data_IF_596923064132
#
_entry.id   IF_596923064132
#
_cell.length_a   1.000
_cell.length_b   1.000
_cell.length_c   1.000
_cell.angle_alpha   90.00
_cell.angle_beta   90.00
_cell.angle_gamma   90.00
#
_symmetry.space_group_name_H-M   'P 1'
#
loop_
_entity.id
_entity.type
_entity.pdbx_description
1 polymer ?
#
# COMPACT_ATOMS: atom_id res chain seq x y z
N UNK A 1 23.73 7.07 -2.37
CA UNK A 1 22.17 7.39 -3.78
C UNK A 1 22.58 9.09 -3.02
N UNK A 2 22.25 9.69 -4.60
CA UNK A 2 21.98 11.03 -3.84
C UNK A 2 20.88 11.72 -3.50
N UNK A 3 21.15 12.76 -2.40
CA UNK A 3 20.19 12.86 -1.44
C UNK A 3 18.53 12.79 -1.84
N UNK A 4 18.12 13.09 -3.49
CA UNK A 4 17.17 13.08 -4.52
C UNK A 4 16.31 12.23 -3.99
N UNK A 5 17.48 11.08 -4.69
CA UNK A 5 16.74 9.64 -4.82
C UNK A 5 16.34 8.90 -3.65
N UNK A 6 16.79 9.08 -2.80
CA UNK A 6 16.07 9.03 -1.33
C UNK A 6 15.09 9.44 -1.02
N UNK A 7 15.12 10.41 -0.98
CA UNK A 7 14.05 11.26 -0.49
C UNK A 7 12.40 10.96 -1.74
N UNK A 8 12.83 10.55 -2.93
CA UNK A 8 12.05 10.25 -3.84
C UNK A 8 11.39 8.55 -3.39
N UNK A 9 12.15 8.14 -3.09
CA UNK A 9 12.07 6.50 -2.64
C UNK A 9 11.26 6.42 -1.66
N UNK A 10 11.58 7.59 -0.27
CA UNK A 10 10.92 7.14 0.62
C UNK A 10 9.45 7.44 0.62
N UNK A 11 9.06 8.55 -0.41
CA UNK A 11 7.66 9.35 -0.71
C UNK A 11 7.23 8.16 -1.54
N UNK A 12 7.64 7.41 -2.80
CA UNK A 12 7.24 5.77 -3.19
C UNK A 12 6.44 5.19 -2.30
N UNK A 13 7.62 4.80 -1.61
CA UNK A 13 7.33 3.45 -0.59
C UNK A 13 6.01 4.03 0.42
N UNK A 14 5.73 5.22 0.85
CA UNK A 14 5.02 6.05 1.37
C UNK A 14 3.25 6.07 0.75
N UNK A 15 3.74 6.56 -0.79
CA UNK A 15 2.39 6.25 -1.34
C UNK A 15 1.59 4.98 -2.06
N UNK A 16 2.54 3.87 -1.57
CA UNK A 16 2.22 2.62 -1.98
C UNK A 16 1.68 2.03 -0.42
N UNK A 17 2.04 2.21 0.45
CA UNK A 17 1.84 2.10 2.02
C UNK A 17 0.15 2.89 1.74
N UNK A 18 0.24 4.07 1.47
CA UNK A 18 -1.07 4.36 1.87
C UNK A 18 -1.95 3.84 1.14
N UNK A 19 -1.92 3.58 -0.12
CA UNK A 19 -3.12 2.76 -1.13
C UNK A 19 -2.91 1.47 -0.59
N UNK A 20 -2.16 0.52 0.02
CA UNK A 20 -2.46 -0.90 0.71
C UNK A 20 -3.29 -0.61 1.73
N UNK A 21 -3.10 0.58 2.57
CA UNK A 21 -3.95 0.81 3.37
C UNK A 21 -5.92 1.39 3.22
N UNK A 22 -5.48 1.88 2.35
CA UNK A 22 -7.18 2.49 1.47
C UNK A 22 -8.22 1.73 1.43
N UNK A 23 -8.00 0.71 0.61
CA UNK A 23 -9.28 -0.18 0.85
C UNK A 23 -9.89 -0.86 2.24
N UNK A 24 -9.45 -0.97 3.39
CA UNK A 24 -9.40 -1.14 4.31
C UNK A 24 -10.34 0.28 5.10
N UNK A 25 -9.81 1.15 4.93
CA UNK A 25 -9.95 2.57 5.88
C UNK A 25 -11.82 2.87 4.82
N UNK A 26 -11.77 2.49 3.60
CA UNK A 26 -13.20 2.93 2.81
C UNK A 26 -14.13 1.85 3.31
N UNK A 27 -13.79 0.87 3.60
CA UNK A 27 -14.71 -0.12 3.91
C UNK A 27 -14.98 -0.35 5.63
N UNK A 28 -14.03 0.48 6.16
CA UNK A 28 -14.61 0.38 7.98
C UNK A 28 -15.05 1.49 7.78
N UNK A 29 -15.17 2.77 7.11
CA UNK A 29 -15.96 4.22 6.82
C UNK A 29 -17.41 3.68 6.25
N UNK A 30 -17.57 2.59 5.69
CA UNK A 30 -18.57 2.35 5.02
C UNK A 30 -19.40 1.68 5.90
N UNK A 31 -18.79 0.37 6.49
CA UNK A 31 -19.50 -0.38 7.46
C UNK A 31 -19.94 0.57 8.88
N UNK A 32 -19.39 1.92 9.21
CA UNK A 32 -20.07 2.55 10.36
C UNK A 32 -21.35 3.32 9.66
N UNK A 33 -21.54 3.57 8.41
CA UNK A 33 -22.66 4.22 8.28
C UNK A 33 -24.04 3.08 8.06
N UNK A 34 -23.51 1.57 7.78
CA UNK A 34 -24.73 1.21 7.99
C UNK A 34 -25.47 0.67 8.95
N UNK A 35 -24.78 0.78 10.08
CA UNK A 35 -25.37 0.75 11.69
C UNK A 35 -26.67 1.74 11.79
N UNK A 36 -26.52 3.02 12.11
CA UNK A 36 -27.72 4.30 12.53
C UNK A 36 -26.89 5.67 11.94
N UNK A 37 -27.76 5.96 10.95
CA UNK A 37 -27.28 7.28 10.63
C UNK A 37 -26.95 8.45 11.92
N UNK A 38 -25.84 8.52 12.05
CA UNK A 38 -25.18 9.74 12.93
C UNK A 38 -24.57 10.49 12.75
N UNK A 39 -24.46 11.92 13.40
CA UNK A 39 -23.21 12.65 12.92
C UNK A 39 -21.52 12.78 12.79
N UNK A 40 -20.92 11.32 13.16
CA UNK A 40 -20.21 10.48 13.02
C UNK A 40 -20.35 9.43 11.35
N UNK A 41 -20.98 9.33 11.07
CA UNK A 41 -21.86 8.85 10.01
C UNK A 41 -21.43 9.73 8.41
N UNK A 42 -22.27 11.11 9.11
CA UNK A 42 -21.58 12.29 8.33
C UNK A 42 -20.26 12.49 8.69
N UNK A 43 -19.32 12.48 8.96
CA UNK A 43 -18.40 12.65 9.24
C UNK A 43 -17.17 11.42 8.46
N UNK A 44 -17.93 9.75 8.66
CA UNK A 44 -17.25 9.15 7.70
C UNK A 44 -17.00 9.39 6.17
N UNK A 45 -18.53 9.61 6.11
CA UNK A 45 -19.04 9.81 4.66
C UNK A 45 -18.31 10.97 3.79
N UNK A 46 -17.62 12.42 4.83
CA UNK A 46 -17.17 13.02 3.97
C UNK A 46 -15.72 12.64 4.30
N UNK A 47 -14.98 12.21 4.96
CA UNK A 47 -13.79 11.66 5.00
C UNK A 47 -13.86 10.56 4.11
N UNK A 48 -14.56 9.53 3.65
CA UNK A 48 -14.77 8.89 2.86
C UNK A 48 -15.10 9.81 1.37
N UNK A 49 -15.75 10.54 1.13
CA UNK A 49 -15.98 11.39 0.05
C UNK A 49 -14.31 12.12 0.02
N UNK A 50 -13.71 12.70 1.02
CA UNK A 50 -12.45 12.90 0.55
C UNK A 50 -11.08 12.58 0.41
N UNK A 51 -11.05 11.07 0.84
CA UNK A 51 -10.27 9.58 0.43
C UNK A 51 -10.83 9.51 -1.29
N UNK A 52 -11.96 9.42 -1.20
CA UNK A 52 -12.80 8.81 -2.71
C UNK A 52 -12.41 10.12 -3.88
N UNK A 53 -12.74 11.42 -3.45
CA UNK A 53 -12.23 12.52 -4.34
C UNK A 53 -10.78 12.70 -4.68
N UNK A 54 -10.19 12.47 -3.61
CA UNK A 54 -8.70 13.02 -3.92
C UNK A 54 -7.86 11.61 -3.85
N UNK A 55 -8.68 10.18 -3.93
CA UNK A 55 -7.59 9.06 -4.60
C UNK A 55 -7.95 8.74 -6.19
N UNK A 56 -9.18 8.81 -5.89
CA UNK A 56 -10.20 8.47 -7.54
C UNK A 56 -9.70 9.84 -8.42
N UNK A 57 -9.07 11.03 -8.44
CA UNK A 57 -8.99 11.59 -9.59
C UNK A 57 -7.07 11.40 -10.06
N UNK A 58 -6.54 11.03 -9.17
CA UNK A 58 -5.13 11.12 -9.32
C UNK A 58 -5.17 9.53 -10.27
N UNK A 59 -5.64 8.70 -9.31
CA UNK A 59 -5.95 7.32 -9.86
C UNK A 59 -6.32 7.05 -11.27
N UNK A 60 -7.47 7.77 -12.05
CA UNK A 60 -8.37 8.11 -13.02
C UNK A 60 -7.48 8.77 -13.91
N UNK A 61 -6.58 10.37 -13.57
CA UNK A 61 -5.44 10.54 -14.64
C UNK A 61 -4.56 9.78 -14.99
N UNK A 62 -4.23 8.86 -14.03
CA UNK A 62 -3.22 8.01 -14.56
C UNK A 62 -3.48 6.76 -14.74
N UNK A 63 -4.78 6.05 -14.54
CA UNK A 63 -5.56 5.15 -15.33
C UNK A 63 -5.76 5.43 -17.21
N UNK A 64 -6.53 6.47 -17.10
CA UNK A 64 -6.43 7.40 -18.19
C UNK A 64 -5.14 7.53 -18.76
N UNK A 65 -3.67 7.78 -18.64
CA UNK A 65 -2.57 7.77 -18.76
C UNK A 65 -2.02 6.11 -19.15
N UNK A 66 -2.30 5.15 -18.45
CA UNK A 66 -2.42 3.87 -18.74
C UNK A 66 -2.92 3.94 -19.90
N UNK A 67 -4.07 3.54 -20.42
CA UNK A 67 -5.30 3.95 -21.48
C UNK A 67 -4.82 5.02 -22.82
N UNK A 68 -3.85 5.55 -22.93
CA UNK A 68 -4.02 6.71 -23.86
C UNK A 68 -3.14 6.73 -23.99
N UNK A 69 -2.30 6.60 -25.05
CA UNK A 69 -0.83 6.83 -25.62
C UNK A 69 -0.50 8.02 -25.58
N UNK A 70 -0.74 9.30 -24.63
CA UNK A 70 -0.72 10.25 -24.58
C UNK A 70 0.29 10.89 -23.47
N UNK A 71 1.58 11.11 -23.57
CA UNK A 71 2.56 11.03 -22.57
C UNK A 71 2.18 12.76 -21.69
N UNK A 72 1.72 12.83 -20.32
CA UNK A 72 1.48 14.07 -19.69
C UNK A 72 2.68 14.35 -19.07
N UNK A 73 3.40 15.10 -18.93
CA UNK A 73 4.01 15.78 -18.21
C UNK A 73 4.81 14.81 -17.27
N UNK A 74 5.84 14.67 -17.02
CA UNK A 74 6.23 13.80 -15.62
C UNK A 74 6.14 14.58 -14.72
N UNK A 75 4.67 14.41 -13.40
CA UNK A 75 5.53 14.96 -12.14
C UNK A 75 6.34 14.06 -11.22
N UNK A 76 6.95 15.06 -11.06
CA UNK A 76 7.81 14.09 -10.21
C UNK A 76 7.72 13.01 -9.17
N UNK A 77 7.94 12.21 -8.16
CA UNK A 77 7.47 11.30 -7.37
C UNK A 77 7.45 12.04 -5.64
N UNK A 78 8.28 13.33 -5.68
CA UNK A 78 8.37 14.04 -4.76
C UNK A 78 7.02 14.49 -5.00
N UNK A 79 6.72 15.55 -5.94
CA UNK A 79 5.52 16.21 -6.43
C UNK A 79 4.50 15.24 -5.51
N UNK A 80 3.57 13.89 -6.35
CA UNK A 80 3.11 12.77 -6.29
C UNK A 80 2.64 12.68 -4.55
N UNK A 81 3.97 12.57 -3.97
CA UNK A 81 3.93 12.09 -2.78
C UNK A 81 4.14 13.26 -1.32
N UNK A 82 4.12 14.20 -2.24
CA UNK A 82 3.73 15.65 -1.39
C UNK A 82 2.54 16.17 -1.63
N UNK A 83 1.76 15.95 -2.33
CA UNK A 83 0.81 15.74 -3.07
C UNK A 83 -0.27 14.45 -1.84
N UNK A 84 0.18 13.55 -2.30
CA UNK A 84 -0.56 12.71 -1.35
C UNK A 84 -0.09 12.77 0.17
N UNK A 85 0.96 13.28 0.80
CA UNK A 85 1.06 13.68 2.29
C UNK A 85 0.43 14.89 2.17
N UNK A 86 0.15 16.07 1.75
CA UNK A 86 -0.35 17.17 1.72
C UNK A 86 -2.33 16.87 1.60
N UNK A 87 -2.52 16.08 1.04
CA UNK A 87 -3.83 15.05 0.50
C UNK A 87 -4.02 14.68 2.14
N UNK A 88 -3.33 13.66 2.59
CA UNK A 88 -3.46 12.92 4.13
C UNK A 88 -3.48 13.93 4.88
N UNK A 89 -2.86 14.82 5.24
CA UNK A 89 -2.80 15.94 6.53
C UNK A 89 -4.16 16.73 6.30
N UNK A 90 -4.39 16.92 5.16
CA UNK A 90 -6.03 17.47 4.67
C UNK A 90 -6.62 17.27 5.00
N UNK A 91 -6.71 15.13 4.74
CA UNK A 91 -7.74 14.44 5.35
C UNK A 91 -8.05 14.52 6.72
N UNK A 92 -6.60 14.32 7.36
CA UNK A 92 -6.85 14.47 9.10
C UNK A 92 -7.55 15.54 9.52
N UNK A 93 -6.78 16.95 9.07
CA UNK A 93 -7.50 17.81 9.58
C UNK A 93 -8.91 18.34 9.32
N UNK A 94 -9.16 17.80 8.41
CA UNK A 94 -11.18 17.66 8.35
C UNK A 94 -11.70 16.68 8.88
N UNK A 95 -11.07 15.79 9.27
CA UNK A 95 -11.52 14.80 10.32
C UNK A 95 -12.04 15.38 11.54
N UNK A 96 -10.34 16.08 11.88
CA UNK A 96 -10.24 16.54 13.42
C UNK A 96 -11.12 17.83 13.46
N UNK A 97 -11.65 18.39 12.41
CA UNK A 97 -12.40 19.80 12.16
C UNK A 97 -13.76 19.56 12.40
N UNK A 98 -14.33 18.16 11.54
CA UNK A 98 -15.38 17.55 11.65
C UNK A 98 -15.77 16.98 13.21
N UNK A 99 -14.55 16.11 13.69
CA UNK A 99 -15.00 15.59 15.24
C UNK A 99 -15.02 16.70 15.82
N UNK A 100 -14.14 17.74 15.91
CA UNK A 100 -14.60 18.91 16.86
C UNK A 100 -15.79 19.84 16.88
N UNK A 101 -16.25 19.59 15.37
CA UNK A 101 -17.73 20.46 15.42
C UNK A 101 -19.12 19.22 15.47
N UNK A 102 -18.53 17.82 15.91
CA UNK A 102 -19.75 17.14 15.98
C UNK A 102 -19.36 16.82 17.85
N UNK A 103 -18.46 16.80 18.28
CA UNK A 103 -17.70 16.87 19.42
C UNK A 103 -18.66 18.01 20.69
N UNK A 104 -18.61 19.05 19.63
CA UNK A 104 -19.59 20.05 20.28
C UNK A 104 -20.70 20.02 20.95
N UNK A 105 -21.30 19.06 20.23
CA UNK A 105 -22.54 18.29 20.99
C UNK A 105 -22.52 16.55 21.82
N UNK A 106 -21.57 16.41 21.83
CA UNK A 106 -21.31 15.20 22.23
C UNK A 106 -20.17 14.79 23.17
N UNK A 107 -19.73 14.68 24.18
CA UNK A 107 -18.33 14.52 24.96
C UNK A 107 -17.29 14.42 24.36
N UNK A 108 -16.17 15.38 24.45
CA UNK A 108 -15.20 15.18 23.54
C UNK A 108 -13.98 13.68 23.60
N UNK A 109 -14.50 13.12 24.32
CA UNK A 109 -13.61 11.88 24.89
C UNK A 109 -13.53 10.72 23.68
N UNK A 110 -14.98 10.19 23.80
CA UNK A 110 -15.57 9.14 22.86
C UNK A 110 -15.14 9.48 21.25
N UNK A 111 -14.78 10.34 20.65
CA UNK A 111 -14.46 10.82 19.15
C UNK A 111 -12.67 10.81 19.14
N UNK A 112 -11.98 10.98 20.28
CA UNK A 112 -10.67 11.13 20.11
C UNK A 112 -9.94 9.63 20.05
N UNK A 113 -10.66 9.25 20.92
CA UNK A 113 -10.26 7.37 21.14
C UNK A 113 -10.82 6.47 19.40
N UNK A 114 -12.34 6.65 19.04
CA UNK A 114 -12.47 6.69 17.48
C UNK A 114 -11.15 6.84 16.31
N UNK A 115 -10.86 7.97 16.50
CA UNK A 115 -9.94 8.73 15.67
C UNK A 115 -8.28 7.76 15.97
N UNK A 116 -8.26 7.67 17.03
CA UNK A 116 -6.73 7.09 17.10
C UNK A 116 -7.22 5.62 16.88
N UNK A 117 -8.34 4.99 17.31
CA UNK A 117 -7.85 3.24 16.88
C UNK A 117 -8.11 3.35 14.97
N UNK A 118 -8.87 4.53 14.25
CA UNK A 118 -8.73 4.25 12.80
C UNK A 118 -7.22 4.68 12.33
N UNK A 119 -6.66 5.69 13.20
CA UNK A 119 -4.83 5.92 13.11
C UNK A 119 -4.32 4.37 13.36
N UNK A 120 -4.29 3.65 13.94
CA UNK A 120 -3.60 2.80 14.60
C UNK A 120 -3.54 2.03 13.46
N UNK A 121 -4.82 1.63 13.19
CA UNK A 121 -5.13 0.40 12.39
C UNK A 121 -4.58 0.91 10.28
N UNK A 122 -4.65 1.93 10.40
CA UNK A 122 -3.90 2.67 9.33
C UNK A 122 -2.25 2.15 9.29
N UNK A 123 -1.58 2.76 10.28
CA UNK A 123 -0.25 2.41 10.47
C UNK A 123 0.04 1.27 10.01
N UNK A 124 -0.76 0.19 11.05
CA UNK A 124 -1.16 -0.72 11.23
C UNK A 124 -0.76 -2.12 9.85
N UNK A 125 -1.50 -1.46 8.59
CA UNK A 125 -1.68 -1.77 7.36
C UNK A 125 -0.38 -1.53 6.85
N UNK A 126 -0.11 -0.06 6.59
CA UNK A 126 0.73 0.68 5.83
C UNK A 126 2.29 0.35 6.48
N UNK A 127 2.61 0.07 7.37
CA UNK A 127 4.06 -0.62 8.07
C UNK A 127 4.62 -1.66 7.05
N UNK A 128 3.84 -2.58 6.30
CA UNK A 128 4.70 -3.75 5.81
C UNK A 128 5.02 -3.56 4.47
N UNK A 129 3.82 -2.87 3.76
CA UNK A 129 4.20 -2.35 2.06
C UNK A 129 4.96 -1.38 2.18
N UNK A 130 5.06 -0.45 2.80
CA UNK A 130 6.25 0.21 3.04
C UNK A 130 7.88 -0.20 3.16
N UNK A 131 7.96 -0.85 3.96
CA UNK A 131 9.09 -1.17 4.59
C UNK A 131 9.56 -2.58 3.49
N UNK A 132 8.90 -3.17 3.12
CA UNK A 132 9.19 -3.84 1.72
C UNK A 132 9.14 -3.00 0.52
N UNK A 133 8.51 -2.04 0.21
CA UNK A 133 9.25 -1.18 -0.88
C UNK A 133 10.29 -0.68 -0.64
N UNK A 134 10.76 0.24 0.70
CA UNK A 134 12.24 0.65 1.00
C UNK A 134 13.10 -0.85 0.44
N UNK A 135 12.98 -2.15 1.19
CA UNK A 135 14.01 -3.09 0.86
C UNK A 135 14.07 -3.50 -0.49
N UNK A 136 12.87 -3.16 -1.73
CA UNK A 136 12.96 -3.28 -2.89
C UNK A 136 14.33 -2.30 -3.25
N UNK A 137 13.98 -0.99 -3.18
CA UNK A 137 14.92 -0.02 -3.59
C UNK A 137 15.94 -0.49 -3.03
N UNK A 138 16.45 -0.79 -1.92
CA UNK A 138 17.33 -1.18 -1.05
C UNK A 138 17.98 -2.57 -2.11
N UNK A 139 17.50 -3.00 -2.64
CA UNK A 139 17.87 -4.46 -3.02
C UNK A 139 19.18 -4.42 -4.20
N UNK A 140 19.16 -3.29 -5.10
CA UNK A 140 20.05 -2.98 -6.26
C UNK A 140 21.57 -2.62 -5.07
N UNK A 141 21.61 -2.49 -3.92
CA UNK A 141 22.80 -1.90 -3.26
C UNK A 141 23.52 -3.33 -3.04
N UNK A 142 24.89 -2.76 -2.61
CA UNK A 142 25.62 -4.13 -2.04
C UNK A 142 24.91 -5.26 -1.15
N UNK A 143 25.16 -5.94 -1.65
CA UNK A 143 24.60 -7.52 -0.80
C UNK A 143 24.84 -7.31 1.05
N UNK A 144 25.45 -6.34 1.56
CA UNK A 144 25.86 -6.50 2.87
C UNK A 144 24.78 -5.20 3.57
N UNK A 145 24.53 -4.36 2.67
CA UNK A 145 22.65 -3.26 2.97
C UNK A 145 21.61 -3.77 2.09
N UNK A 146 21.72 -4.70 1.22
CA UNK A 146 19.83 -5.41 1.01
C UNK A 146 19.59 -6.34 1.81
N UNK A 147 20.56 -7.45 1.92
CA UNK A 147 19.92 -8.01 3.72
C UNK A 147 19.70 -7.42 4.51
N UNK A 148 20.57 -6.90 5.06
CA UNK A 148 19.63 -6.35 6.47
C UNK A 148 18.14 -5.03 6.55
N UNK A 149 18.23 -4.79 5.24
CA UNK A 149 17.49 -3.87 5.12
C UNK A 149 16.07 -4.47 4.78
N UNK A 150 16.00 -6.13 4.01
CA UNK A 150 15.30 -7.02 3.57
C UNK A 150 14.76 -7.76 5.22
N UNK A 151 16.20 -7.91 5.82
CA UNK A 151 15.77 -8.70 7.08
C UNK A 151 14.83 -8.04 8.10
N UNK A 152 14.93 -6.10 8.31
CA UNK A 152 14.56 -4.91 8.88
C UNK A 152 12.87 -4.93 8.60
N UNK A 153 12.77 -5.69 6.95
CA UNK A 153 11.49 -5.17 6.72
C UNK A 153 10.48 -6.27 7.21
N UNK A 154 10.91 -7.69 7.69
CA UNK A 154 10.55 -8.96 7.99
C UNK A 154 10.73 -8.76 9.77
N UNK A 155 11.57 -8.00 10.18
CA UNK A 155 11.75 -7.58 11.76
C UNK A 155 10.12 -6.75 12.11
N UNK A 156 10.26 -5.53 11.17
CA UNK A 156 9.07 -4.84 11.46
C UNK A 156 8.04 -5.74 11.06
N UNK A 157 7.82 -6.02 10.49
CA UNK A 157 6.39 -6.54 10.44
C UNK A 157 6.08 -7.66 10.96
N UNK A 158 6.87 -8.07 11.80
CA UNK A 158 6.44 -9.05 12.74
C UNK A 158 6.37 -8.33 13.87
N UNK A 159 7.49 -7.17 14.03
CA UNK A 159 6.68 -6.29 15.68
C UNK A 159 5.59 -5.51 15.05
N UNK A 160 4.84 -5.31 14.14
CA UNK A 160 3.58 -4.57 14.40
C UNK A 160 2.54 -5.67 14.59
N UNK A 161 2.97 -6.94 13.98
CA UNK A 161 1.46 -8.13 14.60
C UNK A 161 1.68 -8.31 16.30
N UNK A 162 2.70 -8.52 16.87
CA UNK A 162 3.12 -8.40 18.27
C UNK A 162 2.78 -6.84 19.04
N UNK A 163 3.24 -5.45 18.62
CA UNK A 163 2.89 -4.28 19.14
C UNK A 163 0.93 -4.53 18.81
N UNK A 164 0.47 -4.52 17.71
CA UNK A 164 -1.10 -4.47 17.75
C UNK A 164 -1.70 -5.92 18.19
N UNK A 165 -1.00 -6.91 19.02
CA UNK A 165 -1.76 -7.59 19.61
C UNK A 165 -2.32 -8.96 18.52
N UNK A 166 -2.05 -9.07 17.61
CA UNK A 166 -2.13 -9.71 16.50
C UNK A 166 -2.19 -11.34 17.09
N UNK A 167 -3.20 -12.46 16.87
CA UNK A 167 -3.19 -13.61 17.16
C UNK A 167 -1.92 -14.58 16.24
N UNK A 168 -1.27 -15.68 16.96
CA UNK A 168 -0.42 -16.39 15.97
C UNK A 168 -0.95 -16.34 14.52
N UNK A 169 -2.16 -16.85 14.68
CA UNK A 169 -2.37 -17.53 13.30
C UNK A 169 -2.57 -15.89 12.16
N UNK A 170 -3.02 -14.97 12.86
CA UNK A 170 -3.22 -13.70 11.68
C UNK A 170 -1.59 -13.35 11.53
N UNK A 171 -0.04 -13.43 12.26
CA UNK A 171 0.65 -13.18 12.06
C UNK A 171 1.18 -14.50 11.17
N UNK A 172 1.07 -15.77 11.16
CA UNK A 172 1.13 -16.41 10.08
C UNK A 172 0.90 -16.35 8.56
N UNK A 173 0.02 -15.92 8.63
CA UNK A 173 -1.22 -15.73 7.39
C UNK A 173 -0.59 -14.71 6.40
N UNK A 174 -0.49 -12.99 7.42
CA UNK A 174 0.28 -12.36 6.60
C UNK A 174 1.49 -12.31 6.73
N UNK A 175 2.55 -13.07 7.37
CA UNK A 175 3.82 -13.11 7.58
C UNK A 175 4.56 -13.65 6.38
N UNK A 176 3.80 -15.04 5.88
CA UNK A 176 4.22 -16.02 4.60
C UNK A 176 4.27 -15.08 3.63
N UNK A 177 2.94 -15.00 2.81
CA UNK A 177 2.66 -14.10 1.76
C UNK A 177 3.39 -12.93 1.80
N UNK A 178 3.52 -12.03 2.80
CA UNK A 178 4.34 -10.76 2.53
C UNK A 178 5.61 -10.78 2.50
N UNK A 179 6.26 -12.17 2.97
CA UNK A 179 7.76 -12.58 2.59
C UNK A 179 7.87 -12.77 1.18
N UNK A 180 6.84 -13.80 0.65
CA UNK A 180 7.05 -14.14 -0.46
C UNK A 180 7.17 -12.90 -1.58
N UNK A 181 6.33 -12.10 -1.58
CA UNK A 181 6.19 -10.91 -1.96
C UNK A 181 7.71 -9.99 -2.05
N UNK A 182 8.09 -9.95 -0.86
CA UNK A 182 9.34 -8.97 -1.04
C UNK A 182 10.71 -10.05 -1.17
N UNK A 183 10.81 -11.40 -1.21
CA UNK A 183 11.75 -11.84 -1.87
C UNK A 183 11.41 -11.71 -3.94
N UNK A 184 9.96 -12.07 -3.86
CA UNK A 184 10.06 -12.00 -5.40
C UNK A 184 10.35 -10.20 -6.33
N UNK A 185 9.86 -9.52 -5.34
CA UNK A 185 10.24 -8.21 -5.83
C UNK A 185 12.08 -7.61 -5.82
N UNK A 186 12.55 -8.31 -4.86
CA UNK A 186 13.90 -8.35 -4.71
C UNK A 186 14.46 -8.91 -5.91
N UNK A 187 13.90 -9.99 -6.12
CA UNK A 187 14.78 -10.88 -7.40
C UNK A 187 14.15 -10.37 -8.41
N UNK A 188 13.42 -9.57 -8.74
CA UNK A 188 12.84 -8.64 -10.17
C UNK A 188 13.73 -7.45 -9.61
N UNK A 189 13.73 -6.95 -8.98
CA UNK A 189 14.27 -5.63 -9.18
C UNK A 189 16.48 -5.49 -9.19
N UNK A 190 16.67 -7.06 -8.91
CA UNK A 190 17.99 -6.93 -8.70
C UNK A 190 17.79 -7.28 -10.17
N UNK A 191 17.25 -8.02 -11.09
CA UNK A 191 17.27 -8.37 -12.72
C UNK A 191 17.25 -7.39 -13.57
N UNK A 192 16.15 -6.60 -13.21
CA UNK A 192 15.92 -5.41 -14.08
C UNK A 192 15.34 -4.09 -13.62
N UNK A 193 15.67 -2.99 -13.76
CA UNK A 193 15.80 -1.72 -13.21
C UNK A 193 15.04 -1.02 -14.77
N UNK A 194 13.89 -1.02 -15.02
CA UNK A 194 13.62 -0.52 -16.18
C UNK A 194 11.71 0.16 -15.60
N UNK A 195 11.53 1.11 -16.31
CA UNK A 195 10.22 1.69 -16.06
C UNK A 195 8.77 0.81 -15.83
N UNK A 196 8.96 -0.53 -15.96
CA UNK A 196 8.18 -1.45 -15.93
C UNK A 196 8.89 -2.30 -14.58
N UNK A 197 9.50 -2.14 -14.08
CA UNK A 197 10.09 -3.18 -12.87
C UNK A 197 8.78 -2.81 -11.59
N UNK A 198 8.03 -1.91 -11.08
CA UNK A 198 7.42 -1.59 -10.45
C UNK A 198 5.84 -2.15 -11.51
N UNK A 199 5.89 -2.52 -12.27
CA UNK A 199 4.41 -3.15 -12.64
C UNK A 199 4.81 -4.62 -12.41
N UNK A 200 6.23 -4.95 -12.65
CA UNK A 200 6.36 -6.44 -12.67
C UNK A 200 5.72 -6.69 -11.26
N UNK A 201 6.58 -6.17 -10.61
CA UNK A 201 5.94 -6.31 -8.48
C UNK A 201 4.89 -5.95 -8.36
N UNK A 202 3.98 -5.63 -8.98
CA UNK A 202 2.64 -5.20 -9.12
C UNK A 202 1.90 -6.35 -9.12
N UNK A 203 2.39 -7.42 -10.68
CA UNK A 203 1.67 -8.38 -11.07
C UNK A 203 2.34 -9.96 -9.85
N UNK A 204 3.55 -9.96 -9.37
CA UNK A 204 4.37 -10.63 -8.66
C UNK A 204 3.16 -10.28 -7.28
N UNK A 205 2.85 -9.54 -6.97
CA UNK A 205 2.23 -9.33 -5.67
C UNK A 205 0.95 -10.24 -5.52
N UNK A 206 -0.04 -9.31 -7.08
CA UNK A 206 -1.40 -9.78 -6.74
C UNK A 206 -1.55 -11.60 -7.45
N UNK A 207 -0.58 -11.98 -7.79
CA UNK A 207 -0.33 -13.34 -8.26
C UNK A 207 0.26 -14.46 -6.56
N UNK A 208 1.11 -14.01 -5.77
CA UNK A 208 1.22 -14.33 -4.76
C UNK A 208 -0.19 -14.10 -4.26
N UNK A 209 -0.63 -13.21 -3.94
CA UNK A 209 -1.57 -12.85 -2.91
C UNK A 209 -2.69 -13.46 -3.55
N UNK A 210 -2.86 -13.84 -4.60
CA UNK A 210 -3.80 -14.53 -5.01
C UNK A 210 -3.95 -16.45 -4.86
N UNK A 211 -2.66 -16.31 -5.42
CA UNK A 211 -2.06 -17.69 -5.07
C UNK A 211 -2.22 -18.53 -3.57
N UNK A 212 -2.37 -17.25 -2.90
CA UNK A 212 -2.03 -17.63 -1.55
C UNK A 212 -3.77 -17.79 -0.68
N UNK A 213 -4.40 -16.87 -1.22
CA UNK A 213 -5.94 -16.82 -0.99
C UNK A 213 -6.57 -17.82 -1.71
N UNK A 214 -6.70 -18.36 -2.33
CA UNK A 214 -6.68 -19.67 -3.31
C UNK A 214 -6.88 -21.10 -2.44
N UNK A 215 -4.87 -20.97 -2.21
CA UNK A 215 -4.55 -22.07 -1.19
C UNK A 215 -5.09 -22.33 0.08
N UNK A 216 -5.56 -21.09 0.69
CA UNK A 216 -6.11 -20.97 2.15
C UNK A 216 -7.62 -21.77 1.75
N UNK A 217 -8.14 -20.49 1.19
CA UNK A 217 -9.46 -21.46 0.71
C UNK A 217 -10.16 -22.54 0.29
N UNK A 218 -9.19 -23.10 -0.62
CA UNK A 218 -8.99 -24.43 -0.39
C UNK A 218 -8.86 -25.36 0.35
N UNK A 219 -8.01 -25.01 1.30
CA UNK A 219 -7.59 -25.41 2.65
C UNK A 219 -8.48 -25.74 3.55
N UNK A 220 -9.30 -24.42 3.84
CA UNK A 220 -10.02 -24.61 4.51
C UNK A 220 -11.35 -25.30 4.25
N UNK A 221 -11.95 -24.79 2.75
CA UNK A 221 -12.48 -26.22 1.79
C UNK A 221 -12.80 -27.46 2.18
N UNK A 222 -11.56 -28.07 2.35
CA UNK A 222 -11.05 -29.44 2.59
C UNK A 222 -11.41 -29.78 3.99
N UNK A 223 -10.92 -28.57 4.45
CA UNK A 223 -10.93 -29.28 6.74
C UNK A 223 -12.76 -29.22 6.77
N UNK A 224 -13.79 -28.39 6.09
CA UNK A 224 -14.73 -28.45 6.41
C UNK A 224 -15.58 -29.10 5.83
N UNK A 225 -14.92 -30.00 4.72
CA UNK A 225 -15.65 -31.24 3.78
C UNK A 225 -15.04 -32.55 4.71
N UNK A 226 -13.76 -32.19 5.49
CA UNK A 226 -13.32 -33.30 6.55
C UNK A 226 -13.95 -33.50 7.62
N UNK A 227 -14.95 -32.44 8.46
CA UNK A 227 -15.40 -32.15 9.66
C UNK A 227 -14.90 -31.62 10.71
N UNK A 228 -13.58 -31.36 10.13
CA UNK A 228 -12.44 -30.83 10.98
C UNK A 228 -12.96 -28.91 11.21
N UNK A 229 -13.69 -28.90 12.21
CA UNK A 229 -14.29 -27.36 12.99
C UNK A 229 -13.12 -26.47 13.64
N UNK A 230 -12.58 -27.80 14.37
CA UNK A 230 -11.37 -27.59 15.02
C UNK A 230 -9.82 -26.40 14.79
N UNK A 231 -10.18 -26.24 13.49
CA UNK A 231 -8.89 -25.39 12.50
C UNK A 231 -9.44 -24.63 12.03
N UNK A 232 -9.14 -23.64 11.66
CA UNK A 232 -9.58 -22.32 10.86
C UNK A 232 -8.66 -21.77 10.55
N UNK A 233 -8.48 -21.56 9.27
CA UNK A 233 -7.13 -20.99 8.55
C UNK A 233 -7.03 -19.40 8.37
N UNK A 234 -8.32 -19.35 8.19
CA UNK A 234 -9.00 -17.15 8.11
C UNK A 234 -10.31 -17.42 9.07
N UNK A 235 -10.28 -16.44 9.38
CA UNK A 235 -12.09 -16.03 9.71
C UNK A 235 -12.11 -15.07 8.51
N UNK A 236 -13.42 -15.26 8.58
CA UNK A 236 -14.09 -14.52 7.48
C UNK A 236 -13.83 -12.79 7.15
N UNK A 237 -13.70 -11.99 8.23
CA UNK A 237 -13.26 -10.62 8.32
C UNK A 237 -11.74 -10.93 7.86
N UNK A 238 -10.96 -11.56 8.94
CA UNK A 238 -9.34 -11.44 8.23
C UNK A 238 -9.19 -12.04 6.29
N UNK A 239 -10.31 -12.88 5.92
CA UNK A 239 -9.77 -13.26 4.70
C UNK A 239 -10.04 -11.74 4.09
N UNK A 240 -10.94 -11.11 3.99
CA UNK A 240 -11.79 -9.53 3.22
C UNK A 240 -10.80 -8.84 3.38
N UNK A 241 -9.79 -8.41 4.57
CA UNK A 241 -9.15 -7.67 5.36
C UNK A 241 -7.90 -7.90 4.42
N UNK A 242 -7.60 -9.13 3.96
CA UNK A 242 -5.97 -9.41 3.28
C UNK A 242 -6.36 -9.36 1.89
N UNK A 243 -7.57 -9.51 1.85
CA UNK A 243 -7.68 -9.06 0.34
C UNK A 243 -7.84 -7.72 -0.44
N UNK A 244 -8.90 -7.34 0.63
CA UNK A 244 -8.82 -5.84 0.36
C UNK A 244 -7.39 -4.94 0.48
N UNK A 245 -6.72 -5.48 1.45
CA UNK A 245 -5.26 -5.03 1.52
C UNK A 245 -3.99 -5.33 0.20
N UNK A 246 -4.29 -6.44 -0.17
CA UNK A 246 -3.50 -7.05 -1.15
C UNK A 246 -4.17 -6.34 -2.38
N UNK A 247 -5.52 -5.82 -2.79
CA UNK A 247 -5.70 -4.77 -3.67
C UNK A 247 -5.26 -3.43 -3.64
N UNK A 248 -5.40 -3.08 -2.83
CA UNK A 248 -4.77 -1.85 -1.72
C UNK A 248 -3.36 -1.66 -3.22
N UNK A 249 -2.33 -2.75 -2.21
CA UNK A 249 -1.03 -2.76 -2.43
C UNK A 249 -0.72 -2.83 -4.36
N UNK A 250 -1.68 -3.75 -4.82
CA UNK A 250 -1.04 -3.93 -6.11
C UNK A 250 -1.73 -2.30 -7.15
N UNK A 251 -2.72 -1.68 -6.69
CA UNK A 251 -3.15 -0.77 -6.89
C UNK A 251 -2.22 0.36 -6.95
N UNK A 252 -1.62 0.50 -5.62
CA UNK A 252 -0.70 1.64 -5.36
C UNK A 252 0.71 1.27 -6.37
N UNK A 253 0.93 0.35 -6.72
CA UNK A 253 2.34 -0.10 -7.25
C UNK A 253 2.22 -0.05 -8.81
N UNK A 254 0.39 -0.38 -9.48
CA UNK A 254 0.49 0.04 -10.95
C UNK A 254 0.39 1.96 -11.22
N UNK A 255 -0.22 2.07 -10.01
CA UNK A 255 -0.82 3.69 -10.18
C UNK A 255 0.54 4.33 -9.85
N UNK A 256 1.94 3.96 -9.20
CA UNK A 256 2.57 4.76 -8.58
C UNK A 256 3.53 5.63 -9.72
N UNK A 257 3.75 6.78 -9.21
CA UNK A 257 4.90 7.58 -10.32
C UNK A 257 6.16 7.30 -10.79
N UNK A 258 6.83 7.44 -11.70
CA UNK A 258 7.53 6.91 -12.60
C UNK A 258 8.69 6.89 -11.26
N UNK A 259 9.67 5.77 -10.57
CA UNK A 259 10.32 5.92 -9.77
C UNK A 259 11.67 5.93 -10.60
N UNK A 260 11.14 5.07 -11.41
CA UNK A 260 12.89 4.74 -12.38
C UNK A 260 13.04 5.25 -13.66
N UNK A 261 14.29 5.92 -14.01
CA UNK A 261 14.41 6.84 -14.79
C UNK A 261 14.08 6.55 -16.20
N UNK A 262 13.02 6.64 -17.27
CA UNK A 262 13.11 6.23 -18.62
C UNK A 262 14.46 6.32 -19.52
N UNK A 263 14.90 5.14 -19.54
CA UNK A 263 16.16 4.85 -20.26
C UNK A 263 16.81 6.02 -21.10
N UNK A 264 17.48 6.34 -21.47
CA UNK A 264 17.35 7.73 -22.25
C UNK A 264 17.21 7.43 -23.66
N UNK A 265 16.22 7.81 -24.68
CA UNK A 265 15.97 7.27 -25.93
C UNK A 265 17.86 7.70 -26.62
N UNK A 266 17.86 6.60 -27.05
CA UNK A 266 19.11 6.48 -27.42
C UNK A 266 19.21 7.44 -28.69
N UNK A 267 20.55 8.30 -28.28
CA UNK A 267 20.84 8.99 -29.33
C UNK A 267 20.77 8.65 -30.63
N UNK A 268 19.06 8.73 -31.61
CA UNK A 268 19.25 8.84 -32.73
C UNK A 268 20.32 9.58 -33.90
N UNK A 269 21.48 8.21 -34.47
CA UNK A 269 22.35 9.16 -34.44
C UNK A 269 22.53 10.09 -35.62
N UNK A 270 23.42 10.86 -35.87
CA UNK A 270 24.94 10.90 -37.21
C UNK A 270 25.95 11.61 -36.52
N UNK A 271 26.71 11.10 -36.16
CA UNK A 271 28.66 11.33 -37.12
C UNK A 271 29.43 10.72 -37.02
N UNK A 272 29.13 9.82 -38.55
CA UNK A 272 30.24 9.03 -38.91
C UNK A 272 31.17 9.91 -39.15
N UNK A 273 32.23 9.32 -38.65
CA UNK A 273 34.03 9.40 -38.99
C UNK A 273 34.53 10.87 -39.14
N UNK A 274 35.96 10.71 -37.99
CA UNK A 274 37.07 11.09 -38.75
C UNK A 274 38.14 10.44 -37.86
N UNK A 275 38.67 8.96 -37.79
CA UNK A 275 40.18 8.92 -37.71
C UNK A 275 40.94 9.14 -38.58
N UNK A 276 42.15 9.84 -38.87
CA UNK A 276 42.81 10.54 -39.58
C UNK A 276 44.38 9.87 -38.44
#
# INVERSE_FOLDING_TARGET
MPLRSASNGFFFALWVAVCAAAPEFLWQGLFSLFGHFSLTDAAAALLIGAILAFFVEPVLERLRGLSDAHEPAEKSPAFAACEALSFAIVAVCVHEAITVYVAASHANEQASENLVKAVAQALQWAITPFFITIAWMAARAPSWIAWPIAALSIIVGLLVGVIFGWSAHVLVTSAIPTIAVLIAGCLIVREQWDAFTFRRCARATGVIALAWLVLTGALQLALWLAHVQAFRVYERSEFWSDLRFYIGWVTGLLVAPSFVPDAPLAAGGDDRRVRH
#
